data_IF_050167238282
#
_entry.id   IF_050167238282
#
_cell.length_a   1.000
_cell.length_b   1.000
_cell.length_c   1.000
_cell.angle_alpha   90.00
_cell.angle_beta   90.00
_cell.angle_gamma   90.00
#
_symmetry.space_group_name_H-M   'P 1'
#
loop_
_entity.id
_entity.type
_entity.pdbx_description
1 polymer ?
#
# COMPACT_ATOMS: atom_id res chain seq x y z
N UNK A 1 -16.55 -15.48 6.44
CA UNK A 1 -14.91 -15.59 5.85
C UNK A 1 -14.29 -14.46 5.02
N UNK A 2 -13.46 -14.01 5.57
CA UNK A 2 -12.83 -12.79 4.20
C UNK A 2 -12.02 -13.12 3.38
N UNK A 3 -11.45 -12.88 2.28
CA UNK A 3 -10.98 -13.12 1.23
C UNK A 3 -9.02 -13.41 1.41
N UNK A 4 -8.85 -12.44 2.15
CA UNK A 4 -7.59 -12.73 2.56
C UNK A 4 -7.30 -13.79 4.13
N UNK A 5 -8.62 -14.50 4.74
CA UNK A 5 -8.23 -15.24 5.66
C UNK A 5 -8.20 -16.84 4.81
N UNK A 6 -9.16 -17.13 3.49
CA UNK A 6 -9.03 -18.13 2.28
C UNK A 6 -7.84 -18.00 1.93
N UNK A 7 -7.11 -16.75 1.53
CA UNK A 7 -5.54 -16.83 1.07
C UNK A 7 -4.69 -17.02 2.29
N UNK A 8 -4.53 -16.73 3.38
CA UNK A 8 -4.08 -17.54 4.10
C UNK A 8 -4.06 -18.88 4.34
N UNK A 9 -4.94 -19.73 4.52
CA UNK A 9 -5.07 -21.03 4.29
C UNK A 9 -4.49 -21.67 3.47
N UNK A 10 -5.26 -20.92 1.65
CA UNK A 10 -4.15 -21.62 0.75
C UNK A 10 -2.61 -21.05 0.68
N UNK A 11 -1.76 -20.32 0.80
CA UNK A 11 -0.69 -19.71 0.80
C UNK A 11 0.19 -21.11 1.91
N UNK A 12 -0.33 -21.37 3.29
CA UNK A 12 -0.13 -22.15 4.25
C UNK A 12 -0.30 -23.43 3.46
N UNK A 13 -1.03 -24.41 2.68
CA UNK A 13 -0.83 -25.10 2.29
C UNK A 13 0.45 -25.15 1.17
N UNK A 14 0.11 -23.96 0.48
CA UNK A 14 1.46 -23.70 -0.77
C UNK A 14 2.78 -24.31 0.29
N UNK A 15 3.32 -23.78 1.00
CA UNK A 15 4.16 -23.39 1.85
C UNK A 15 4.68 -24.91 2.31
N UNK A 16 3.88 -25.55 2.82
CA UNK A 16 3.43 -27.24 3.11
C UNK A 16 4.31 -28.03 1.98
N UNK A 17 3.63 -27.73 0.70
CA UNK A 17 3.99 -27.97 -0.50
C UNK A 17 5.17 -28.03 -1.41
N UNK A 18 6.29 -27.25 -0.19
CA UNK A 18 7.87 -26.59 -0.54
C UNK A 18 7.15 -25.54 -2.22
N UNK A 19 6.56 -24.75 -1.74
CA UNK A 19 6.50 -23.89 -2.71
C UNK A 19 6.33 -24.37 -4.37
N UNK A 20 6.11 -25.31 -4.37
CA UNK A 20 5.86 -26.08 -5.59
C UNK A 20 5.17 -25.34 -6.97
N UNK A 21 5.85 -25.02 -8.09
CA UNK A 21 5.35 -24.78 -9.18
C UNK A 21 5.79 -25.00 -10.28
N UNK A 22 4.47 -25.47 -11.15
CA UNK A 22 4.82 -26.22 -12.58
C UNK A 22 5.43 -25.51 -13.53
N UNK A 23 5.39 -23.95 -13.46
CA UNK A 23 5.81 -23.09 -14.74
C UNK A 23 6.89 -22.27 -14.71
N UNK A 24 7.10 -22.01 -12.60
CA UNK A 24 7.89 -21.15 -12.64
C UNK A 24 9.00 -21.74 -11.06
N UNK A 25 9.60 -22.73 -11.44
CA UNK A 25 10.61 -23.17 -10.68
C UNK A 25 11.51 -22.16 -9.74
N UNK A 26 11.62 -20.68 -10.37
CA UNK A 26 12.54 -20.44 -9.11
C UNK A 26 11.65 -19.54 -8.32
N UNK A 27 10.28 -19.51 -8.49
CA UNK A 27 9.78 -18.89 -7.13
C UNK A 27 10.33 -19.68 -5.66
N UNK A 28 9.93 -21.13 -6.32
CA UNK A 28 10.17 -22.12 -4.91
C UNK A 28 11.62 -21.84 -3.86
N UNK A 29 12.44 -21.84 -5.01
CA UNK A 29 14.26 -21.14 -4.56
C UNK A 29 13.85 -19.84 -4.23
N UNK A 30 12.98 -18.75 -4.63
CA UNK A 30 13.44 -17.49 -3.86
C UNK A 30 12.58 -17.89 -1.99
N UNK A 31 11.44 -18.17 -2.25
CA UNK A 31 10.48 -18.54 -1.51
C UNK A 31 11.06 -19.69 -0.07
N UNK A 32 12.13 -20.11 -0.54
CA UNK A 32 12.83 -21.22 0.18
C UNK A 32 14.08 -20.46 0.97
N UNK A 33 14.71 -20.01 -0.01
CA UNK A 33 16.05 -19.07 0.64
C UNK A 33 15.52 -17.85 1.57
N UNK A 34 14.53 -16.86 1.41
CA UNK A 34 14.15 -15.82 2.60
C UNK A 34 13.45 -17.30 3.77
N UNK A 35 12.87 -18.47 3.54
CA UNK A 35 12.55 -18.86 4.61
C UNK A 35 14.08 -19.22 5.66
N UNK A 36 14.94 -19.49 5.05
CA UNK A 36 16.06 -19.72 5.20
C UNK A 36 17.30 -18.72 5.91
N UNK A 37 17.24 -17.56 5.38
CA UNK A 37 18.15 -16.19 5.26
C UNK A 37 17.51 -15.48 6.48
N UNK A 38 15.92 -15.96 6.91
CA UNK A 38 15.09 -15.09 7.96
C UNK A 38 15.51 -13.64 7.70
N UNK A 39 16.13 -12.91 7.00
CA UNK A 39 16.23 -11.59 6.95
C UNK A 39 14.93 -11.11 6.84
N UNK A 40 14.11 -11.28 6.54
CA UNK A 40 12.13 -11.11 6.44
C UNK A 40 11.94 -11.79 7.45
N UNK A 41 10.90 -10.74 8.51
CA UNK A 41 10.24 -11.08 10.03
C UNK A 41 9.23 -12.02 8.89
N UNK A 42 8.67 -12.92 9.75
CA UNK A 42 7.35 -13.93 9.47
C UNK A 42 6.55 -13.25 9.14
N UNK A 43 6.03 -11.71 9.07
CA UNK A 43 4.89 -11.08 8.60
C UNK A 43 5.54 -11.16 7.40
N UNK A 44 6.49 -10.08 6.77
CA UNK A 44 6.91 -10.01 5.60
C UNK A 44 7.19 -11.44 5.07
N UNK A 45 7.78 -12.05 5.14
CA UNK A 45 7.68 -13.37 4.35
C UNK A 45 6.28 -13.99 3.73
N UNK A 46 5.56 -14.02 4.98
CA UNK A 46 3.93 -14.47 4.82
C UNK A 46 3.33 -13.42 3.65
N UNK A 47 3.51 -12.68 3.42
CA UNK A 47 2.48 -11.49 2.68
C UNK A 47 3.77 -11.63 1.50
N UNK A 48 5.09 -11.60 1.44
CA UNK A 48 5.86 -12.24 0.33
C UNK A 48 5.30 -13.32 -1.12
N UNK A 49 4.97 -14.60 0.02
CA UNK A 49 4.61 -15.63 -0.04
C UNK A 49 3.24 -15.57 -0.55
N UNK A 50 2.37 -14.81 0.32
CA UNK A 50 0.79 -14.26 -0.46
C UNK A 50 0.68 -13.86 -1.77
N UNK A 51 1.36 -12.96 -1.78
CA UNK A 51 1.69 -12.00 -3.28
C UNK A 51 1.99 -13.11 -4.26
N UNK A 52 3.11 -13.51 -4.31
CA UNK A 52 3.66 -14.47 -5.18
C UNK A 52 2.70 -15.99 -5.85
N UNK A 53 2.02 -16.49 -4.41
CA UNK A 53 0.37 -17.24 -4.53
C UNK A 53 -0.04 -16.55 -5.53
N UNK A 54 -0.34 -15.13 -5.47
CA UNK A 54 -1.59 -14.30 -6.21
C UNK A 54 -1.09 -14.36 -7.90
N UNK A 55 0.42 -14.26 -7.72
CA UNK A 55 1.11 -14.14 -9.21
C UNK A 55 1.20 -14.96 -9.96
N UNK A 56 1.22 -15.81 -9.51
CA UNK A 56 2.07 -17.21 -10.22
C UNK A 56 1.02 -18.49 -10.27
N UNK A 57 0.27 -18.82 -9.08
CA UNK A 57 -0.65 -20.07 -8.75
C UNK A 57 -1.84 -19.40 -8.87
N UNK A 58 -2.47 -18.40 -9.47
CA UNK A 58 -3.54 -17.72 -9.67
C UNK A 58 -3.80 -16.88 -11.08
N UNK A 59 -2.34 -16.19 -11.66
CA UNK A 59 -2.24 -15.75 -12.80
C UNK A 59 -2.82 -14.13 -12.77
N UNK A 60 -2.78 -13.87 -11.03
CA UNK A 60 -2.37 -11.74 -11.23
C UNK A 60 -3.70 -11.80 -11.61
N UNK A 61 -5.19 -12.27 -10.78
CA UNK A 61 -6.46 -12.25 -10.87
C UNK A 61 -6.33 -10.64 -10.43
N UNK A 62 -7.92 -10.09 -11.57
CA UNK A 62 -8.28 -8.99 -10.52
C UNK A 62 -9.50 -9.22 -9.49
N UNK A 63 -9.87 -7.87 -9.10
CA UNK A 63 -10.53 -8.56 -7.64
C UNK A 63 -11.85 -9.31 -8.19
N UNK A 64 -12.64 -9.04 -8.92
CA UNK A 64 -13.77 -9.58 -9.05
C UNK A 64 -13.75 -10.81 -9.50
N UNK A 65 -12.42 -11.62 -10.31
CA UNK A 65 -12.15 -12.71 -10.32
C UNK A 65 -11.41 -13.57 -9.21
N UNK A 66 -10.66 -12.67 -8.23
CA UNK A 66 -10.62 -13.52 -6.80
C UNK A 66 -11.83 -13.88 -6.51
N UNK A 67 -13.08 -12.78 -6.09
CA UNK A 67 -13.84 -13.22 -5.41
C UNK A 67 -15.38 -14.41 -6.37
N UNK A 68 -15.14 -14.31 -7.63
CA UNK A 68 -15.61 -15.13 -8.52
C UNK A 68 -15.02 -16.82 -8.35
N UNK A 69 -13.37 -17.18 -8.07
CA UNK A 69 -12.86 -18.11 -7.53
C UNK A 69 -13.14 -18.13 -6.40
N UNK A 70 -13.23 -17.92 -5.62
CA UNK A 70 -13.40 -18.49 -4.08
C UNK A 70 -14.55 -18.14 -3.68
N UNK A 71 -15.65 -17.57 -4.19
CA UNK A 71 -17.18 -17.63 -3.36
C UNK A 71 -17.71 -17.43 -4.53
N UNK A 72 -17.71 -18.66 -5.35
CA UNK A 72 -18.60 -19.42 -6.14
C UNK A 72 -20.10 -18.69 -6.26
N UNK A 73 -20.69 -18.74 -4.37
CA UNK A 73 -22.19 -19.05 -4.09
C UNK A 73 -22.34 -17.54 -4.25
N UNK A 74 -23.43 -16.72 -4.28
CA UNK A 74 -23.23 -15.38 -4.74
C UNK A 74 -24.06 -14.71 -3.01
N UNK A 75 -24.35 -15.55 -2.34
CA UNK A 75 -24.56 -15.62 -0.83
C UNK A 75 -23.34 -14.94 -0.14
N UNK A 76 -22.31 -16.16 -0.86
CA UNK A 76 -21.17 -15.88 0.38
C UNK A 76 -20.23 -14.80 -0.01
N UNK A 77 -20.47 -14.63 -1.34
CA UNK A 77 -19.15 -13.45 -1.97
C UNK A 77 -20.09 -11.72 -1.19
N UNK A 78 -21.32 -12.04 -1.11
CA UNK A 78 -22.11 -10.92 -0.83
C UNK A 78 -21.59 -10.85 0.87
N UNK A 79 -21.39 -11.76 1.78
CA UNK A 79 -21.00 -11.99 3.02
C UNK A 79 -19.49 -11.64 2.56
N UNK A 80 -18.66 -11.90 1.74
CA UNK A 80 -17.10 -11.69 2.12
C UNK A 80 -17.30 -9.66 1.50
N UNK A 81 -17.93 -9.62 1.11
CA UNK A 81 -17.94 -8.09 0.58
C UNK A 81 -18.62 -7.35 1.68
N UNK A 82 -19.12 -7.58 2.72
CA UNK A 82 -19.92 -7.21 4.03
C UNK A 82 -20.93 -6.84 3.59
N UNK A 83 -21.76 -7.28 2.90
CA UNK A 83 -23.06 -7.14 2.57
C UNK A 83 -24.14 -7.73 3.59
N UNK A 84 -24.70 -7.10 3.91
CA UNK A 84 -25.98 -7.70 4.81
C UNK A 84 -26.92 -8.32 4.16
N UNK A 85 -26.92 -9.49 3.71
CA UNK A 85 -28.42 -10.26 2.51
C UNK A 85 -29.28 -10.05 3.29
N UNK A 86 -29.63 -10.18 4.53
CA UNK A 86 -30.38 -10.15 5.88
C UNK A 86 -31.78 -8.95 5.62
N UNK A 87 -30.79 -7.95 5.22
CA UNK A 87 -31.53 -6.17 4.71
C UNK A 87 -30.99 -6.26 2.99
N UNK A 88 -31.08 -6.91 1.75
CA UNK A 88 -30.62 -6.70 0.66
C UNK A 88 -31.41 -7.91 -0.20
N UNK A 89 -32.71 -8.07 -0.21
CA UNK A 89 -33.56 -9.21 -1.05
C UNK A 89 -32.88 -8.43 -2.89
N UNK A 90 -33.04 -7.29 -3.05
CA UNK A 90 -32.68 -6.89 -4.46
C UNK A 90 -31.71 -7.19 -4.44
N UNK A 91 -31.00 -7.13 -3.81
CA UNK A 91 -29.27 -7.00 -4.20
C UNK A 91 -28.89 -8.67 -4.93
N UNK A 92 -29.78 -9.22 -3.77
CA UNK A 92 -29.57 -11.39 -3.54
C UNK A 92 -29.79 -11.66 -5.19
N UNK A 93 -31.17 -10.89 -5.26
CA UNK A 93 -32.20 -11.28 -6.84
C UNK A 93 -31.31 -11.11 -7.90
N UNK A 94 -30.59 -9.82 -7.86
CA UNK A 94 -29.92 -9.15 -9.10
C UNK A 94 -28.49 -10.20 -9.26
N UNK A 95 -28.03 -10.52 -8.15
CA UNK A 95 -26.62 -11.04 -8.42
C UNK A 95 -26.71 -12.82 -8.90
N UNK A 96 -28.43 -13.19 -8.31
CA UNK A 96 -28.64 -14.04 -9.50
C UNK A 96 -29.10 -14.24 -10.62
N UNK A 97 -29.15 -13.34 -10.98
CA UNK A 97 -29.34 -12.76 -12.53
C UNK A 97 -28.24 -12.46 -13.40
N UNK A 98 -27.41 -12.77 -12.73
CA UNK A 98 -25.82 -12.80 -13.56
C UNK A 98 -25.54 -11.57 -13.54
N UNK A 99 -25.03 -10.45 -14.22
CA UNK A 99 -24.07 -9.72 -14.86
C UNK A 99 -24.82 -8.61 -14.69
N UNK A 100 -25.53 -8.16 -14.29
CA UNK A 100 -26.74 -7.13 -13.92
C UNK A 100 -26.25 -6.31 -12.60
N UNK A 101 -25.96 -7.42 -12.06
CA UNK A 101 -25.57 -6.58 -10.17
C UNK A 101 -24.17 -6.07 -10.57
N UNK A 102 -23.24 -6.44 -10.99
CA UNK A 102 -21.94 -5.90 -11.46
C UNK A 102 -22.36 -4.56 -12.25
N UNK A 103 -23.32 -4.75 -13.41
CA UNK A 103 -23.25 -3.12 -14.10
C UNK A 103 -23.68 -1.86 -13.14
N UNK A 104 -25.05 -2.37 -12.40
CA UNK A 104 -25.29 -1.68 -11.40
C UNK A 104 -24.51 -0.92 -11.06
N UNK A 105 -23.90 -1.65 -10.27
CA UNK A 105 -22.75 -1.26 -9.26
C UNK A 105 -21.65 -0.53 -10.04
N UNK A 106 -21.37 -0.24 -10.98
CA UNK A 106 -20.48 0.31 -12.04
C UNK A 106 -20.86 1.54 -12.60
N UNK A 107 -22.17 1.20 -13.19
CA UNK A 107 -22.91 2.14 -13.18
C UNK A 107 -23.95 3.04 -13.23
N UNK A 108 -24.67 2.89 -12.50
CA UNK A 108 -25.87 3.54 -11.42
C UNK A 108 -25.70 3.87 -10.01
N UNK A 109 -25.24 5.54 -10.18
CA UNK A 109 -25.28 5.99 -8.44
C UNK A 109 -25.91 6.13 -7.50
N UNK A 110 -27.30 6.02 -7.97
CA UNK A 110 -28.42 6.19 -6.92
C UNK A 110 -28.38 4.81 -6.29
N UNK A 111 -28.14 3.55 -7.26
CA UNK A 111 -28.10 1.97 -6.59
C UNK A 111 -27.08 2.25 -6.12
N UNK A 112 -25.83 2.67 -5.82
CA UNK A 112 -25.03 2.33 -5.13
C UNK A 112 -25.17 3.37 -4.20
N UNK A 113 -25.44 4.15 -4.23
CA UNK A 113 -25.56 5.20 -3.15
C UNK A 113 -27.08 4.88 -1.94
N UNK A 114 -27.73 3.91 -2.66
CA UNK A 114 -29.54 3.67 -2.08
C UNK A 114 -28.68 2.24 -1.10
N UNK A 115 -27.45 1.40 -1.26
CA UNK A 115 -27.09 0.09 -1.18
C UNK A 115 -25.52 0.30 -0.21
N UNK A 116 -24.93 1.51 -0.19
CA UNK A 116 -23.81 1.72 0.46
C UNK A 116 -22.88 1.05 -0.42
N UNK A 117 -22.90 0.72 -1.58
CA UNK A 117 -21.74 -0.12 -2.41
C UNK A 117 -20.95 0.95 -2.82
N UNK A 118 -20.30 2.24 -2.65
CA UNK A 118 -19.36 2.87 -2.87
C UNK A 118 -17.87 2.57 -2.91
N UNK A 119 -17.85 1.62 -1.76
CA UNK A 119 -16.00 0.81 -1.51
C UNK A 119 -16.21 -0.16 -2.72
N UNK A 120 -17.05 -0.81 -2.59
CA UNK A 120 -17.62 -2.35 -3.72
C UNK A 120 -17.07 -1.54 -4.64
N UNK A 121 -17.38 -0.32 -5.38
CA UNK A 121 -17.77 0.17 -6.81
C UNK A 121 -16.59 0.71 -6.81
N UNK A 122 -15.60 1.51 -6.14
CA UNK A 122 -14.22 1.88 -6.03
C UNK A 122 -13.41 0.58 -6.32
N UNK A 123 -13.46 -0.70 -6.06
CA UNK A 123 -12.77 -1.81 -6.19
C UNK A 123 -13.24 -2.14 -7.38
N UNK A 124 -14.28 -2.33 -7.72
CA UNK A 124 -14.51 -3.54 -9.03
C UNK A 124 -14.41 -2.51 -10.49
N UNK A 125 -14.52 -1.31 -10.11
CA UNK A 125 -14.09 -0.07 -11.43
C UNK A 125 -12.36 -0.56 -11.86
N UNK A 126 -11.95 -0.97 -11.17
CA UNK A 126 -10.15 -1.13 -11.42
C UNK A 126 -10.21 -2.30 -12.47
N UNK A 127 -9.72 -1.93 -13.78
CA UNK A 127 -9.73 -2.68 -14.85
C UNK A 127 -8.01 -3.60 -14.57
N UNK A 128 -7.50 -3.72 -13.84
CA UNK A 128 -6.17 -3.94 -13.75
C UNK A 128 -5.94 -4.84 -11.87
N UNK A 129 -5.29 -5.59 -11.65
CA UNK A 129 -5.15 -6.37 -11.18
C UNK A 129 -4.49 -5.39 -9.70
N UNK A 130 -5.11 -5.37 -8.65
CA UNK A 130 -4.95 -4.38 -7.17
C UNK A 130 -5.01 -4.75 -5.85
N UNK A 131 -3.93 -5.34 -5.26
CA UNK A 131 -3.67 -6.10 -4.00
C UNK A 131 -3.13 -4.87 -2.85
N UNK A 132 -3.86 -5.40 -1.75
CA UNK A 132 -3.70 -4.46 -0.56
C UNK A 132 -3.31 -5.76 0.45
N UNK A 133 -1.70 -5.02 0.86
CA UNK A 133 -1.15 -5.96 1.75
C UNK A 133 -0.98 -4.90 3.45
N UNK A 134 -1.97 -5.51 4.01
CA UNK A 134 -1.97 -4.41 5.54
C UNK A 134 -1.13 -5.21 6.23
N UNK A 135 -0.14 -4.40 6.95
CA UNK A 135 0.77 -4.90 7.83
C UNK A 135 0.52 -3.50 8.80
N UNK A 136 0.78 -3.92 10.07
CA UNK A 136 0.62 -3.02 11.24
C UNK A 136 2.01 -2.08 10.92
N UNK A 137 1.98 -0.72 11.36
CA UNK A 137 2.96 0.00 11.70
C UNK A 137 4.27 -0.41 12.26
N UNK A 138 5.42 -0.27 11.97
CA UNK A 138 6.86 -1.00 12.19
C UNK A 138 6.63 -2.38 12.02
N UNK A 139 5.85 -2.91 11.41
CA UNK A 139 6.38 -4.17 10.77
C UNK A 139 6.89 -4.09 9.53
N UNK A 140 7.66 -3.03 8.59
CA UNK A 140 8.55 -3.23 7.94
C UNK A 140 8.13 -3.18 6.28
N UNK A 141 7.22 -2.43 6.31
CA UNK A 141 6.38 -2.37 4.63
C UNK A 141 7.03 -1.83 4.00
N UNK A 142 8.38 -0.69 3.77
CA UNK A 142 9.15 -0.74 2.80
C UNK A 142 10.01 -1.78 2.32
N UNK A 143 10.60 -2.61 3.40
CA UNK A 143 11.07 -3.58 2.96
C UNK A 143 10.76 -5.16 1.87
N UNK A 144 9.65 -5.24 2.75
CA UNK A 144 8.22 -6.20 1.66
C UNK A 144 8.23 -5.32 0.76
N UNK A 145 7.49 -4.22 0.27
CA UNK A 145 8.16 -3.57 -1.14
C UNK A 145 9.45 -3.67 -2.41
N UNK A 146 10.63 -3.57 -1.29
CA UNK A 146 11.79 -3.81 -2.18
C UNK A 146 11.88 -5.00 -2.08
N UNK A 147 11.27 -5.89 -1.34
CA UNK A 147 11.49 -7.52 -1.41
C UNK A 147 11.09 -8.07 -2.11
N UNK A 148 9.58 -7.54 -2.78
CA UNK A 148 8.43 -7.46 -4.05
C UNK A 148 9.47 -7.15 -5.33
N UNK A 149 9.89 -5.93 -5.27
CA UNK A 149 10.53 -5.43 -6.95
C UNK A 149 11.49 -6.60 -7.25
N UNK A 150 12.42 -6.69 -6.07
CA UNK A 150 13.77 -7.43 -6.07
C UNK A 150 13.45 -8.56 -6.62
N UNK A 151 12.56 -9.45 -5.70
CA UNK A 151 12.31 -10.81 -6.48
C UNK A 151 11.28 -11.01 -8.10
N UNK A 152 10.60 -9.83 -8.47
CA UNK A 152 9.96 -9.81 -9.54
C UNK A 152 10.80 -9.81 -10.60
N UNK A 153 11.97 -8.75 -10.33
CA UNK A 153 13.42 -8.62 -11.36
C UNK A 153 13.78 -9.27 -12.08
N UNK A 154 14.22 -10.44 -10.72
CA UNK A 154 14.50 -11.43 -10.56
C UNK A 154 13.82 -12.27 -11.49
N UNK A 155 12.75 -12.62 -11.13
CA UNK A 155 11.83 -13.19 -12.28
C UNK A 155 11.43 -13.09 -13.69
N UNK A 156 11.61 -12.04 -13.86
CA UNK A 156 11.54 -11.14 -15.27
C UNK A 156 13.10 -11.65 -15.93
N UNK A 157 14.00 -11.83 -15.55
CA UNK A 157 14.71 -11.63 -15.93
C UNK A 157 15.10 -13.56 -16.42
N UNK A 158 14.36 -13.88 -15.14
CA UNK A 158 14.59 -15.68 -15.38
C UNK A 158 13.65 -16.08 -16.39
N UNK A 159 12.75 -15.60 -16.47
CA UNK A 159 11.14 -16.16 -17.51
C UNK A 159 11.10 -14.79 -18.30
N UNK A 160 11.79 -14.02 -19.35
CA UNK A 160 11.51 -12.83 -19.83
C UNK A 160 10.29 -13.37 -20.84
N UNK A 161 9.90 -14.15 -21.36
CA UNK A 161 8.68 -14.35 -21.80
C UNK A 161 7.32 -14.16 -21.12
N UNK A 162 7.43 -14.19 -19.34
CA UNK A 162 6.50 -14.25 -18.85
C UNK A 162 5.66 -12.60 -18.74
N UNK A 163 4.70 -12.45 -17.89
CA UNK A 163 4.34 -10.98 -17.88
C UNK A 163 4.86 -10.95 -16.09
N UNK A 164 5.88 -10.52 -15.80
CA UNK A 164 6.64 -9.90 -14.83
C UNK A 164 7.37 -8.63 -14.80
N UNK A 165 7.18 -8.02 -13.28
CA UNK A 165 7.04 -6.60 -13.39
C UNK A 165 8.67 -6.48 -13.68
N UNK A 166 8.96 -5.48 -14.90
CA UNK A 166 10.33 -5.01 -15.47
C UNK A 166 10.52 -3.45 -15.04
N UNK A 167 9.70 -2.52 -14.98
CA UNK A 167 9.54 -1.17 -14.13
C UNK A 167 8.54 -0.94 -12.82
N UNK A 168 9.04 -0.92 -11.71
CA UNK A 168 8.60 -0.33 -10.66
C UNK A 168 8.43 0.71 -10.25
N UNK A 169 6.97 1.76 -9.65
CA UNK A 169 6.86 2.89 -9.36
C UNK A 169 6.67 2.90 -7.92
N UNK A 170 7.05 3.31 -6.91
CA UNK A 170 7.07 3.26 -5.46
C UNK A 170 6.60 4.89 -5.36
N UNK A 171 5.52 5.33 -5.17
CA UNK A 171 5.40 6.20 -4.70
C UNK A 171 4.78 6.40 -3.17
N UNK A 172 5.12 7.13 -2.21
CA UNK A 172 4.76 7.84 -0.66
C UNK A 172 4.36 9.04 -0.52
N UNK A 173 3.79 9.27 0.37
CA UNK A 173 3.07 10.44 0.38
C UNK A 173 4.30 11.41 1.35
N UNK A 174 3.95 12.99 1.27
CA UNK A 174 5.08 13.89 1.90
C UNK A 174 6.67 13.36 2.05
N UNK A 175 6.45 13.33 3.38
CA UNK A 175 8.63 13.04 3.72
C UNK A 175 8.59 12.10 3.47
N UNK A 176 7.48 10.82 4.06
CA UNK A 176 7.85 9.07 4.15
C UNK A 176 8.81 8.97 2.76
N UNK A 177 9.09 9.68 1.79
CA UNK A 177 9.46 9.07 0.85
C UNK A 177 11.09 9.42 0.91
N UNK A 178 11.51 9.76 1.85
CA UNK A 178 13.18 10.35 1.92
C UNK A 178 13.60 8.93 2.93
N UNK A 179 12.78 8.78 3.68
CA UNK A 179 12.66 7.47 4.43
C UNK A 179 12.32 6.05 3.73
N UNK A 180 11.83 5.72 2.93
CA UNK A 180 11.52 4.89 1.99
C UNK A 180 12.55 4.51 1.14
N UNK A 181 13.04 6.01 0.34
CA UNK A 181 13.94 6.07 -0.64
C UNK A 181 15.25 5.33 0.09
N UNK A 182 15.62 5.77 1.48
CA UNK A 182 16.81 5.17 1.92
C UNK A 182 16.43 3.78 2.80
N UNK A 183 15.33 3.06 2.60
CA UNK A 183 15.12 2.16 2.94
C UNK A 183 15.31 0.79 1.90
N UNK A 184 14.49 1.58 0.92
CA UNK A 184 14.89 0.60 -0.58
C UNK A 184 16.60 0.62 -1.05
N UNK A 185 16.89 1.61 -0.90
CA UNK A 185 18.78 1.58 -1.46
C UNK A 185 19.25 0.81 -0.66
N UNK A 186 19.49 1.16 0.71
CA UNK A 186 20.28 -0.12 1.42
C UNK A 186 19.92 -1.38 1.92
N UNK A 187 18.60 -1.80 0.98
CA UNK A 187 18.54 -3.27 0.89
C UNK A 187 18.96 -3.89 0.63
N UNK A 188 19.69 -5.06 1.45
CA UNK A 188 20.25 -6.02 1.23
C UNK A 188 19.84 -7.04 0.28
N UNK A 189 19.66 -6.26 -0.87
CA UNK A 189 19.22 -6.92 -1.87
C UNK A 189 19.73 -9.17 -1.83
N UNK A 190 20.98 -9.42 -1.60
CA UNK A 190 21.63 -10.94 -1.48
C UNK A 190 21.02 -11.34 -0.66
N UNK A 191 20.41 -10.93 0.64
CA UNK A 191 19.42 -11.61 1.71
C UNK A 191 17.78 -12.03 1.26
N UNK A 192 17.59 -11.46 -0.02
CA UNK A 192 16.33 -11.64 -0.53
C UNK A 192 15.92 -12.28 -1.51
N UNK A 193 17.34 -12.50 -2.54
CA UNK A 193 17.48 -13.06 -3.81
C UNK A 193 18.60 -14.25 -3.97
N UNK A 194 18.31 -15.16 -3.81
CA UNK A 194 19.51 -16.00 -4.51
C UNK A 194 20.79 -15.95 -4.84
N UNK A 195 21.46 -16.21 -4.42
CA UNK A 195 23.11 -15.28 -5.00
C UNK A 195 22.67 -15.93 -6.62
N UNK A 196 22.16 -16.80 -7.02
CA UNK A 196 21.97 -17.64 -8.65
C UNK A 196 21.61 -15.98 -9.62
N UNK A 197 20.41 -15.75 -8.93
CA UNK A 197 19.59 -15.23 -9.61
C UNK A 197 20.05 -13.23 -8.93
N UNK A 198 20.82 -13.13 -8.08
CA UNK A 198 21.10 -11.94 -7.50
C UNK A 198 22.14 -11.08 -8.40
N UNK A 199 22.95 -11.82 -9.23
CA UNK A 199 23.82 -10.65 -9.69
C UNK A 199 23.67 -10.48 -11.33
N UNK A 200 22.80 -11.27 -11.71
CA UNK A 200 21.90 -10.38 -13.12
C UNK A 200 21.01 -9.36 -12.70
N UNK A 201 19.90 -9.75 -11.56
CA UNK A 201 19.37 -8.66 -10.90
C UNK A 201 20.14 -7.00 -10.96
N UNK A 202 21.06 -7.43 -9.94
CA UNK A 202 21.76 -6.38 -9.50
C UNK A 202 22.77 -5.39 -10.54
N UNK A 203 22.85 -6.24 -11.57
CA UNK A 203 23.60 -5.47 -13.16
C UNK A 203 22.63 -5.07 -13.62
N UNK A 204 21.41 -4.96 -13.36
CA UNK A 204 20.09 -4.37 -14.35
C UNK A 204 19.93 -3.04 -13.67
N UNK A 205 19.59 -3.43 -12.66
CA UNK A 205 18.87 -2.52 -11.32
C UNK A 205 19.16 -0.78 -11.63
N UNK A 206 18.07 -0.21 -12.20
CA UNK A 206 18.51 1.30 -12.48
C UNK A 206 17.80 1.68 -11.41
N UNK A 207 18.19 2.54 -10.47
CA UNK A 207 17.13 3.08 -9.17
C UNK A 207 17.23 4.98 -9.31
N UNK A 208 15.68 5.30 -9.85
CA UNK A 208 16.10 7.03 -10.16
C UNK A 208 14.75 7.57 -8.95
N UNK A 209 15.45 8.46 -8.80
CA UNK A 209 14.51 9.56 -7.78
C UNK A 209 14.23 10.99 -8.22
N UNK A 210 12.84 10.84 -8.23
CA UNK A 210 12.29 12.92 -8.70
C UNK A 210 12.91 13.46 -7.63
N UNK A 211 13.81 14.09 -7.66
CA UNK A 211 14.23 15.80 -6.78
C UNK A 211 13.47 16.47 -6.66
N UNK A 212 13.30 17.35 -5.84
CA UNK A 212 12.72 18.99 -5.77
C UNK A 212 12.87 19.48 -6.66
N UNK A 213 11.73 20.29 -7.47
CA UNK A 213 11.97 21.00 -9.20
C UNK A 213 12.54 20.71 -10.46
N UNK A 214 12.82 19.25 -10.08
CA UNK A 214 13.15 18.20 -11.66
C UNK A 214 11.85 18.15 -12.40
N UNK A 215 11.68 18.78 -13.17
CA UNK A 215 10.75 19.11 -14.79
C UNK A 215 10.24 17.49 -15.10
N UNK A 216 11.10 16.81 -15.14
CA UNK A 216 11.08 15.48 -15.99
C UNK A 216 11.92 13.87 -14.85
N UNK A 217 11.62 13.28 -15.26
CA UNK A 217 12.16 12.25 -14.64
C UNK A 217 13.15 11.16 -15.70
N UNK A 218 15.03 10.70 -14.40
CA UNK A 218 15.75 10.45 -15.61
C UNK A 218 15.90 9.16 -16.24
N UNK A 219 14.18 8.76 -16.76
CA UNK A 219 14.67 7.73 -17.47
C UNK A 219 14.30 7.17 -18.85
N UNK A 220 14.88 6.52 -19.55
CA UNK A 220 15.06 6.09 -20.58
C UNK A 220 13.64 5.69 -21.25
N UNK A 221 13.11 5.97 -22.68
CA UNK A 221 11.58 5.06 -22.99
C UNK A 221 11.74 3.95 -23.43
N UNK A 222 10.77 2.81 -23.06
CA UNK A 222 11.22 1.89 -23.03
C UNK A 222 12.38 0.97 -22.45
N UNK A 223 12.84 1.66 -21.62
CA UNK A 223 13.83 1.35 -20.47
C UNK A 223 13.40 0.22 -19.71
N UNK A 224 14.16 -1.12 -19.32
CA UNK A 224 13.83 -2.06 -18.60
C UNK A 224 14.75 -1.52 -17.14
N UNK A 225 13.72 -2.65 -15.54
CA UNK A 225 14.60 -2.83 -14.50
C UNK A 225 14.98 -1.25 -14.06
N UNK A 226 13.82 -0.30 -14.37
CA UNK A 226 13.62 0.71 -13.78
C UNK A 226 12.89 0.88 -12.60
N UNK A 227 13.31 1.11 -10.94
CA UNK A 227 12.55 1.49 -10.01
C UNK A 227 12.80 3.02 -9.84
N UNK A 228 11.56 3.55 -10.10
CA UNK A 228 11.64 4.87 -9.56
C UNK A 228 10.84 4.93 -8.18
N UNK A 229 10.89 5.81 -7.51
CA UNK A 229 11.03 6.27 -5.93
C UNK A 229 10.57 7.93 -6.01
N UNK A 230 8.97 7.88 -6.14
CA UNK A 230 8.86 9.51 -6.24
C UNK A 230 7.60 9.44 -4.91
N UNK A 231 7.15 11.05 -5.06
CA UNK A 231 6.10 11.72 -4.15
C UNK A 231 5.22 11.59 -4.85
N UNK A 232 4.01 11.24 -3.99
CA UNK A 232 2.46 11.21 -4.42
C UNK A 232 2.16 12.51 -5.28
N UNK A 233 2.14 13.45 -4.31
CA UNK A 233 2.15 15.06 -4.77
C UNK A 233 2.93 15.30 -6.48
N UNK A 234 4.30 14.79 -6.70
CA UNK A 234 4.23 15.06 -8.21
C UNK A 234 3.79 13.84 -9.51
N UNK A 235 3.72 12.82 -8.99
CA UNK A 235 2.79 12.11 -10.20
C UNK A 235 1.23 12.23 -10.32
N UNK A 236 0.74 12.85 -8.97
CA UNK A 236 -0.88 13.25 -9.03
C UNK A 236 -1.27 13.93 -10.55
N UNK A 237 -2.25 14.24 -11.10
CA UNK A 237 -2.97 14.72 -11.90
C UNK A 237 -3.25 15.84 -10.69
N UNK A 238 -2.87 17.25 -11.44
CA UNK A 238 -2.88 18.30 -10.42
C UNK A 238 -4.33 19.14 -10.83
N UNK A 239 -5.12 19.58 -10.17
CA UNK A 239 -6.18 21.06 -10.81
C UNK A 239 -5.53 21.96 -9.76
N UNK A 240 -5.09 23.08 -10.92
CA UNK A 240 -5.08 24.00 -10.08
C UNK A 240 -6.28 25.37 -10.03
N UNK A 241 -5.78 25.69 -8.51
CA UNK A 241 -6.71 26.61 -7.78
C UNK A 241 -6.38 28.20 -8.14
N UNK A 242 -7.12 29.28 -9.02
CA UNK A 242 -6.64 30.52 -8.94
C UNK A 242 -6.67 30.93 -7.80
N UNK A 243 -5.32 32.01 -7.32
CA UNK A 243 -5.28 32.49 -6.25
C UNK A 243 -6.14 33.97 -6.44
N UNK A 244 -6.55 34.58 -4.79
CA UNK A 244 -7.09 35.80 -5.29
C UNK A 244 -6.35 36.99 -5.88
N UNK A 245 -5.02 37.11 -5.51
CA UNK A 245 -3.70 37.91 -6.18
C UNK A 245 -3.49 37.68 -7.22
N UNK A 246 -4.05 36.91 -8.20
CA UNK A 246 -3.22 36.29 -9.50
C UNK A 246 -4.05 36.55 -10.23
N UNK A 247 -3.78 37.01 -11.52
CA UNK A 247 -4.06 37.46 -12.88
C UNK A 247 -4.84 36.20 -13.29
N UNK A 248 -5.93 36.41 -14.34
CA UNK A 248 -6.57 35.38 -15.42
C UNK A 248 -5.42 34.44 -15.92
N UNK A 249 -4.66 35.68 -16.75
CA UNK A 249 -3.54 35.16 -17.72
C UNK A 249 -2.37 34.49 -17.10
N UNK A 250 -1.72 34.91 -15.69
CA UNK A 250 -1.13 34.56 -14.76
C UNK A 250 -1.43 32.93 -14.53
N UNK A 251 -2.78 32.85 -14.21
CA UNK A 251 -2.85 31.12 -13.60
C UNK A 251 -3.27 30.88 -15.15
N UNK A 252 -3.86 30.98 -16.19
CA UNK A 252 -3.56 30.12 -16.91
C UNK A 252 -2.37 29.72 -17.93
N UNK A 253 -1.45 30.83 -17.43
CA UNK A 253 -0.11 30.36 -18.24
C UNK A 253 0.46 29.13 -17.66
N UNK A 254 0.61 29.32 -16.20
CA UNK A 254 0.89 28.60 -14.93
C UNK A 254 0.36 27.50 -15.15
N UNK A 255 -0.97 27.21 -14.95
CA UNK A 255 -1.60 26.30 -15.54
C UNK A 255 -1.26 25.36 -16.14
N UNK A 256 -1.27 25.94 -17.68
CA UNK A 256 -0.81 25.43 -18.72
C UNK A 256 0.98 24.39 -18.65
N UNK A 257 1.63 25.33 -17.79
CA UNK A 257 2.99 24.88 -17.48
C UNK A 257 2.76 23.67 -16.71
N UNK A 258 2.42 23.81 -15.53
CA UNK A 258 1.70 22.75 -14.62
C UNK A 258 1.70 21.39 -15.35
N UNK A 259 0.23 21.44 -16.07
CA UNK A 259 0.25 20.01 -16.95
C UNK A 259 0.93 19.71 -18.15
N UNK A 260 1.53 20.47 -18.40
CA UNK A 260 2.65 19.79 -19.38
C UNK A 260 4.28 19.74 -18.99
N UNK A 261 4.27 19.83 -17.59
CA UNK A 261 5.29 18.81 -16.29
C UNK A 261 4.50 17.80 -15.93
N UNK A 262 3.00 17.69 -15.72
CA UNK A 262 2.80 16.41 -15.23
C UNK A 262 2.38 15.75 -16.15
N UNK A 263 1.92 15.72 -17.52
CA UNK A 263 2.11 15.17 -18.46
C UNK A 263 3.53 14.64 -18.97
N UNK A 264 4.05 15.09 -19.01
CA UNK A 264 6.02 14.51 -19.14
C UNK A 264 6.37 13.77 -18.51
N UNK A 265 5.84 13.62 -17.33
CA UNK A 265 6.48 12.64 -16.57
C UNK A 265 5.61 11.64 -16.55
N UNK A 266 4.19 11.81 -16.75
CA UNK A 266 3.36 10.70 -16.98
C UNK A 266 3.72 9.63 -18.15
N UNK A 267 4.10 10.62 -19.46
CA UNK A 267 4.27 9.97 -20.45
C UNK A 267 5.50 9.14 -20.53
N UNK A 268 6.97 9.74 -19.87
CA UNK A 268 7.62 8.84 -19.69
C UNK A 268 7.31 7.31 -18.48
N UNK A 269 6.43 7.84 -17.95
CA UNK A 269 6.52 6.25 -16.51
C UNK A 269 5.59 5.60 -17.58
N UNK A 270 4.41 5.79 -18.43
CA UNK A 270 3.45 5.39 -19.51
C UNK A 270 4.47 4.45 -20.95
N UNK A 271 5.31 4.67 -21.35
CA UNK A 271 6.36 4.48 -21.66
C UNK A 271 7.38 3.42 -21.52
N UNK A 272 7.27 2.72 -19.99
CA UNK A 272 8.10 1.86 -19.76
C UNK A 272 7.01 0.40 -20.00
N UNK A 273 7.78 -0.58 -19.97
CA UNK A 273 6.94 -1.80 -20.77
C UNK A 273 6.83 -2.27 -19.02
N UNK A 274 5.92 -3.11 -18.95
CA UNK A 274 5.55 -4.27 -17.59
C UNK A 274 5.70 -3.28 -16.41
N UNK A 275 5.38 -2.44 -16.47
CA UNK A 275 4.82 -1.37 -15.31
C UNK A 275 4.25 -1.48 -13.83
N UNK A 276 5.02 -1.79 -12.83
CA UNK A 276 4.19 -2.55 -11.96
C UNK A 276 4.17 -1.33 -10.94
N UNK A 277 3.06 -0.66 -10.10
CA UNK A 277 3.03 0.34 -8.86
C UNK A 277 2.83 0.07 -7.44
N UNK A 278 3.64 0.86 -6.58
CA UNK A 278 3.40 0.40 -5.60
C UNK A 278 3.54 1.52 -4.77
N UNK A 279 2.25 1.85 -3.58
CA UNK A 279 1.94 2.50 -2.60
C UNK A 279 1.95 2.48 -1.26
N UNK A 280 3.43 3.15 -1.17
CA UNK A 280 3.44 2.77 0.56
C UNK A 280 2.60 3.80 1.06
N UNK A 281 2.07 2.99 2.68
CA UNK A 281 1.03 3.74 3.13
C UNK A 281 -0.10 4.55 2.58
N UNK A 282 -0.62 3.48 2.06
CA UNK A 282 -1.72 3.94 1.27
C UNK A 282 -2.83 4.15 2.16
N UNK A 283 -3.60 3.67 3.21
CA UNK A 283 -4.53 4.14 4.29
C UNK A 283 -4.34 6.33 4.49
N UNK A 284 -3.23 6.51 3.79
CA UNK A 284 -3.19 8.40 4.14
C UNK A 284 -3.71 8.59 2.54
N UNK A 285 -3.25 8.11 1.30
CA UNK A 285 -3.52 8.07 -0.41
C UNK A 285 -5.26 7.66 -0.08
N UNK A 286 -6.08 6.61 0.80
CA UNK A 286 -7.50 5.99 0.64
C UNK A 286 -7.98 6.78 2.34
N UNK A 287 -7.86 7.92 2.69
CA UNK A 287 -8.77 8.42 3.64
C UNK A 287 -9.34 9.86 3.63
N UNK A 288 -10.28 9.72 5.04
CA UNK A 288 -12.19 10.87 4.98
C UNK A 288 -11.55 12.22 4.25
N UNK A 289 -10.29 13.06 4.91
CA UNK A 289 -10.34 14.28 4.84
C UNK A 289 -9.39 14.04 3.40
N UNK A 290 -9.04 13.34 2.40
CA UNK A 290 -8.55 13.25 1.34
C UNK A 290 -9.39 12.91 0.02
N UNK A 291 -10.60 13.11 0.28
CA UNK A 291 -11.40 12.30 -0.71
C UNK A 291 -11.13 12.61 -2.24
N UNK A 292 -10.59 13.86 -2.09
CA UNK A 292 -10.46 14.52 -3.87
C UNK A 292 -8.67 14.11 -4.11
N UNK A 293 -7.86 14.01 -3.25
CA UNK A 293 -6.71 13.61 -3.35
C UNK A 293 -6.58 12.41 -3.78
N UNK A 294 -7.19 11.58 -3.18
CA UNK A 294 -7.39 10.06 -3.65
C UNK A 294 -7.90 9.74 -5.03
N UNK A 295 -8.58 10.24 -5.03
CA UNK A 295 -9.26 10.08 -6.75
C UNK A 295 -8.22 10.34 -7.68
N UNK A 296 -7.35 11.78 -7.22
CA UNK A 296 -6.55 12.02 -8.04
C UNK A 296 -5.18 10.81 -7.87
N UNK A 297 -4.69 10.41 -7.28
CA UNK A 297 -3.83 9.54 -7.71
C UNK A 297 -4.53 8.38 -8.22
N UNK A 298 -5.64 7.75 -7.63
CA UNK A 298 -5.77 7.02 -8.45
C UNK A 298 -6.25 7.14 -10.12
N UNK A 299 -6.94 8.19 -10.58
CA UNK A 299 -7.12 9.05 -11.96
C UNK A 299 -6.14 8.57 -12.66
N UNK A 300 -4.41 9.20 -11.70
CA UNK A 300 -3.06 9.05 -12.11
C UNK A 300 -2.42 7.48 -12.81
N UNK A 301 -3.28 6.33 -11.85
CA UNK A 301 -2.70 5.05 -12.33
C UNK A 301 -4.12 4.40 -13.20
N UNK A 302 -5.32 4.87 -13.49
CA UNK A 302 -5.91 4.57 -14.12
C UNK A 302 -5.67 4.88 -15.40
N UNK A 303 -4.96 6.39 -15.62
CA UNK A 303 -4.71 6.78 -16.55
C UNK A 303 -2.97 6.28 -17.41
N UNK A 304 -2.23 6.21 -16.07
CA UNK A 304 -1.05 4.66 -16.74
C UNK A 304 -1.55 3.27 -17.25
N UNK A 305 -2.76 2.99 -16.69
CA UNK A 305 -3.05 1.67 -17.13
C UNK A 305 -3.68 2.01 -18.65
N UNK A 306 -4.77 2.85 -18.68
CA UNK A 306 -5.31 3.27 -20.41
C UNK A 306 -3.78 3.31 -20.76
N UNK A 307 -3.05 4.00 -20.51
CA UNK A 307 -1.36 4.26 -21.72
C UNK A 307 -0.90 2.95 -21.82
N UNK A 308 -0.67 2.08 -20.58
CA UNK A 308 0.03 0.83 -21.28
C UNK A 308 -0.89 -0.01 -20.25
N UNK A 309 -0.72 -1.33 -20.43
CA UNK A 309 -1.49 -2.33 -19.47
C UNK A 309 -0.43 -2.57 -18.16
N UNK A 310 -1.04 -2.33 -17.47
CA UNK A 310 -0.26 -2.65 -15.87
C UNK A 310 -0.10 -3.62 -15.52
N UNK A 311 1.49 -4.55 -14.93
CA UNK A 311 1.33 -5.68 -14.23
C UNK A 311 0.34 -5.75 -12.90
N UNK A 312 0.46 -5.03 -12.41
CA UNK A 312 -0.23 -5.51 -11.00
C UNK A 312 -0.01 -3.70 -10.37
N UNK A 313 -0.89 -3.41 -9.18
CA UNK A 313 -0.59 -2.72 -8.48
C UNK A 313 -0.69 -2.77 -7.04
N UNK A 314 0.23 -2.44 -6.03
CA UNK A 314 0.65 -3.30 -4.72
C UNK A 314 0.49 -2.07 -3.98
N UNK A 315 -0.55 -2.25 -3.07
CA UNK A 315 -0.43 -1.49 -1.71
C UNK A 315 0.17 -2.13 -0.20
N UNK A 316 0.56 -0.54 0.23
CA UNK A 316 0.89 -1.56 1.81
C UNK A 316 0.29 -0.67 2.57
N UNK A 317 -0.85 -1.06 4.05
CA UNK A 317 -0.82 -0.01 4.70
C UNK A 317 -0.81 -0.39 6.28
N UNK A 318 -1.09 0.36 7.21
CA UNK A 318 -1.13 -0.14 8.90
C UNK A 318 -2.82 -0.26 8.77
N UNK A 319 -3.64 0.43 8.37
CA UNK A 319 -4.69 0.18 8.22
C UNK A 319 -6.25 -0.10 7.52
N UNK A 320 -6.49 -0.86 6.70
CA UNK A 320 -6.77 -1.82 6.05
C UNK A 320 -8.27 -1.00 5.73
N UNK A 321 -9.01 -0.39 6.95
CA UNK A 321 -10.28 0.48 7.05
C UNK A 321 -10.50 1.45 6.18
N UNK A 322 -11.78 1.93 5.85
CA UNK A 322 -12.33 3.70 5.38
C UNK A 322 -13.59 3.51 5.89
N UNK A 323 -13.68 4.38 6.72
CA UNK A 323 -14.68 4.65 8.44
C UNK A 323 -14.43 3.26 9.00
N UNK A 324 -15.90 2.44 8.86
CA UNK A 324 -16.07 1.41 9.67
C UNK A 324 -15.80 -0.07 8.84
N UNK A 325 -15.42 0.31 7.52
CA UNK A 325 -15.36 -1.04 6.32
C UNK A 325 -14.37 -1.25 6.23
N UNK A 326 -14.25 -2.94 5.85
CA UNK A 326 -12.34 -3.12 5.39
C UNK A 326 -12.59 -2.70 4.04
N UNK A 327 -11.74 -2.51 3.50
CA UNK A 327 -11.01 -2.53 2.67
C UNK A 327 -11.45 -3.83 1.51
N UNK A 328 -11.99 -4.02 0.05
CA UNK A 328 -12.12 -5.33 -0.27
C UNK A 328 -11.29 -5.87 -1.13
N UNK A 329 -10.06 -5.14 -1.25
CA UNK A 329 -8.89 -5.32 -2.33
C UNK A 329 -7.53 -6.11 -1.15
N UNK A 330 -7.84 -6.25 0.01
CA UNK A 330 -6.87 -6.90 1.25
C UNK A 330 -6.96 -8.20 1.25
N UNK A 331 -5.90 -8.71 0.69
CA UNK A 331 -5.20 -9.82 0.16
C UNK A 331 -4.60 -10.24 0.94
N UNK A 332 -3.82 -9.34 2.27
CA UNK A 332 -3.17 -9.83 3.37
C UNK A 332 -3.56 -9.34 4.65
N UNK A 333 -3.07 -10.16 5.86
CA UNK A 333 -3.69 -8.46 6.57
C UNK A 333 -2.71 -9.12 8.08
N UNK A 334 -1.97 -8.66 8.44
CA UNK A 334 -1.01 -8.48 9.86
C UNK A 334 -1.63 -7.42 11.11
N UNK A 335 -2.45 -7.69 11.79
CA UNK A 335 -2.80 -6.49 12.83
C UNK A 335 -1.78 -6.09 13.80
N UNK A 336 -1.93 -4.98 14.55
CA UNK A 336 -1.10 -4.70 15.64
C UNK A 336 -1.33 -5.74 17.19
N UNK A 337 -2.07 -6.68 16.98
CA UNK A 337 -2.77 -6.92 17.94
C UNK A 337 -1.46 -8.79 18.17
N UNK A 338 -1.60 -9.25 16.71
CA UNK A 338 -0.85 -9.72 16.50
C UNK A 338 1.06 -9.33 16.16
N UNK A 339 1.44 -8.91 15.71
CA UNK A 339 2.18 -7.81 16.11
C UNK A 339 2.84 -7.62 17.27
N UNK A 340 2.09 -7.36 18.22
CA UNK A 340 2.55 -7.23 19.71
C UNK A 340 2.26 -9.00 20.46
N UNK A 341 1.29 -9.78 20.17
CA UNK A 341 1.63 -10.87 20.40
C UNK A 341 2.75 -12.18 19.85
N UNK A 342 3.45 -11.54 18.42
CA UNK A 342 4.44 -12.26 17.99
C UNK A 342 6.00 -11.54 18.71
N UNK A 343 6.05 -10.46 19.37
CA UNK A 343 6.98 -9.47 19.70
C UNK A 343 7.52 -8.93 18.74
N UNK A 344 6.73 -8.51 17.69
CA UNK A 344 7.48 -8.17 16.58
C UNK A 344 7.29 -6.43 17.02
N UNK A 345 6.00 -5.90 17.55
CA UNK A 345 5.59 -4.76 18.12
C UNK A 345 5.75 -5.43 19.51
N UNK A 346 5.83 -3.76 19.96
CA UNK A 346 6.53 -2.78 21.51
C UNK A 346 5.13 -3.27 21.89
N UNK A 347 5.03 -3.88 23.30
CA UNK A 347 3.42 -3.71 23.65
C UNK A 347 3.15 -2.48 24.60
N UNK A 348 2.24 -2.22 24.97
CA UNK A 348 2.10 -0.81 25.68
C UNK A 348 1.32 -0.96 26.82
N UNK A 349 1.07 -2.29 27.32
CA UNK A 349 0.48 -2.75 28.55
C UNK A 349 0.63 -2.37 29.70
N UNK A 350 2.38 -1.74 29.87
CA UNK A 350 2.29 -0.74 30.82
C UNK A 350 3.30 0.46 30.38
N UNK A 351 3.20 0.87 29.57
CA UNK A 351 3.51 1.80 28.53
C UNK A 351 2.79 3.54 28.51
N UNK A 352 1.26 3.13 29.12
CA UNK A 352 0.21 4.15 29.39
C UNK A 352 0.34 4.12 30.55
N UNK A 353 0.63 5.52 31.48
CA UNK A 353 0.07 5.97 32.43
C UNK A 353 -1.22 6.86 31.67
N UNK A 354 -2.21 6.46 33.44
CA UNK A 354 -3.88 7.46 32.80
C UNK A 354 -3.45 7.95 34.02
N UNK A 355 -3.79 9.45 34.34
CA UNK A 355 -3.68 9.93 35.05
C UNK A 355 -5.40 10.93 35.24
N UNK A 356 -5.83 10.64 36.20
CA UNK A 356 -7.49 10.54 36.80
C UNK A 356 -7.32 12.80 36.79
N UNK A 357 -8.25 13.57 35.96
CA UNK A 357 -8.16 14.83 36.42
C UNK A 357 -9.58 14.56 36.72
N UNK A 358 -9.81 14.76 38.16
CA UNK A 358 -10.91 15.77 38.60
C UNK A 358 -10.96 17.17 38.92
N UNK A 359 -11.99 16.96 38.83
CA UNK A 359 -12.60 18.89 38.63
C UNK A 359 -11.96 19.60 39.98
N UNK A 360 -10.93 19.07 41.07
CA UNK A 360 -10.20 19.30 42.12
C UNK A 360 -9.16 19.64 42.05
N UNK A 361 -8.07 18.46 40.59
CA UNK A 361 -7.54 17.95 40.64
C UNK A 361 -6.65 19.76 39.51
N UNK A 362 -6.26 20.88 39.32
CA UNK A 362 -5.91 21.61 38.97
C UNK A 362 -5.04 20.86 37.90
N UNK A 363 -4.75 21.49 36.89
CA UNK A 363 -3.74 21.37 35.45
C UNK A 363 -2.57 21.17 35.67
N UNK A 364 -1.77 22.07 36.82
CA UNK A 364 -0.35 22.08 36.53
C UNK A 364 0.00 20.86 37.61
N UNK A 365 -1.00 20.60 38.60
CA UNK A 365 -0.26 19.59 39.40
C UNK A 365 -0.28 18.08 39.08
N UNK A 366 -0.92 18.04 37.64
CA UNK A 366 -0.84 16.56 36.64
C UNK A 366 0.24 16.87 36.27
N UNK A 367 0.34 18.38 35.65
CA UNK A 367 1.43 18.12 34.84
C UNK A 367 3.13 18.41 35.85
N UNK A 368 3.16 18.68 36.63
CA UNK A 368 4.26 18.73 38.15
C UNK A 368 4.22 16.77 37.55
N UNK A 369 3.22 16.21 38.03
CA UNK A 369 3.42 14.72 38.46
C UNK A 369 4.29 14.09 37.37
N UNK A 370 3.03 14.40 35.97
CA UNK A 370 4.45 13.74 34.78
C UNK A 370 5.47 13.53 35.03
N UNK A 371 5.64 15.22 34.55
CA UNK A 371 7.23 15.54 34.35
C UNK A 371 8.32 15.18 35.27
N UNK A 372 7.77 14.65 36.71
CA UNK A 372 8.19 13.93 37.77
C UNK A 372 8.48 12.23 37.25
N UNK A 373 7.57 11.90 37.31
CA UNK A 373 6.92 10.56 36.67
C UNK A 373 8.25 10.58 35.38
N UNK A 374 8.41 11.41 34.52
CA UNK A 374 9.16 11.36 32.88
C UNK A 374 10.58 11.76 33.87
N UNK A 375 10.70 12.49 34.16
CA UNK A 375 12.57 12.49 34.73
C UNK A 375 12.63 11.24 35.62
N UNK A 376 12.30 10.69 36.63
CA UNK A 376 12.18 9.59 37.57
C UNK A 376 12.98 8.28 36.36
N UNK A 377 11.70 8.05 35.51
CA UNK A 377 12.14 6.89 34.29
C UNK A 377 12.78 7.44 33.31
N UNK A 378 12.88 8.16 32.75
CA UNK A 378 13.83 8.49 31.46
C UNK A 378 14.62 9.77 31.72
N UNK A 379 14.65 10.16 32.70
CA UNK A 379 15.61 11.11 32.69
C UNK A 379 17.58 11.02 32.38
N UNK A 380 17.59 10.18 32.55
CA UNK A 380 18.74 9.49 32.38
C UNK A 380 19.17 9.17 30.62
N UNK A 381 17.60 8.24 30.15
CA UNK A 381 17.59 7.57 28.81
C UNK A 381 17.88 8.77 27.99
N UNK A 382 18.99 7.91 26.78
CA UNK A 382 19.67 8.34 25.75
C UNK A 382 19.01 7.63 24.91
N UNK A 383 18.86 8.27 23.28
CA UNK A 383 18.78 7.51 22.34
C UNK A 383 19.63 7.47 21.90
N UNK A 384 20.00 6.07 20.66
CA UNK A 384 21.45 5.31 20.04
C UNK A 384 22.31 6.48 19.67
N UNK A 385 22.02 7.64 19.10
CA UNK A 385 23.08 9.03 18.89
C UNK A 385 23.14 9.67 19.66
N UNK A 386 22.50 9.66 21.11
CA UNK A 386 22.60 10.30 21.85
C UNK A 386 22.21 11.62 22.78
N UNK A 387 21.15 11.49 21.81
CA UNK A 387 19.78 12.71 22.26
C UNK A 387 19.05 12.26 23.08
N UNK A 388 18.93 13.35 24.09
CA UNK A 388 18.60 12.93 25.56
C UNK A 388 16.80 12.48 25.30
N UNK A 389 16.22 11.99 25.87
CA UNK A 389 14.88 11.96 26.51
C UNK A 389 14.19 13.10 26.55
N UNK A 390 12.86 13.03 25.56
CA UNK A 390 11.88 14.31 25.37
C UNK A 390 10.57 14.09 25.67
N UNK A 391 9.70 15.22 26.21
CA UNK A 391 8.59 14.43 26.30
C UNK A 391 7.86 15.81 25.58
N UNK A 392 6.63 15.54 25.14
CA UNK A 392 5.39 16.33 24.13
C UNK A 392 4.06 16.24 25.11
N UNK A 393 3.81 17.39 25.02
CA UNK A 393 2.31 17.73 25.93
C UNK A 393 1.04 17.39 24.74
N UNK A 394 0.00 17.14 24.14
CA UNK A 394 -0.85 16.78 23.34
C UNK A 394 -2.18 17.94 23.79
N UNK A 395 -2.72 18.85 23.57
CA UNK A 395 -3.75 19.44 24.32
C UNK A 395 -5.03 19.40 22.90
N UNK A 396 -6.26 19.52 23.45
CA UNK A 396 -7.20 19.09 22.36
C UNK A 396 -7.66 20.66 21.90
N UNK A 397 -7.33 21.74 22.74
CA UNK A 397 -7.51 23.23 22.27
C UNK A 397 -6.32 24.14 22.85
N UNK A 398 -5.74 25.02 21.86
CA UNK A 398 -5.10 25.75 22.15
C UNK A 398 -5.08 26.81 23.42
N UNK A 399 -6.50 27.14 23.65
CA UNK A 399 -6.60 27.66 25.32
C UNK A 399 -6.54 26.74 26.23
N UNK A 400 -5.97 25.28 26.36
CA UNK A 400 -5.60 24.87 27.06
C UNK A 400 -4.41 25.05 27.76
N UNK A 401 -3.54 25.70 26.85
CA UNK A 401 -2.25 26.09 27.21
C UNK A 401 -2.21 27.29 28.39
N UNK A 402 -3.36 27.85 28.23
CA UNK A 402 -3.37 29.43 29.33
C UNK A 402 -3.93 28.67 30.27
#
# INVERSE_FOLDING_TARGET
MQLFEELKNKTKQWEISNYKSDKFSAISEILSFNKESQFLRPPQLQALTTYWYIRTQLNTPTLLDFYKKYFPNPADMLKAFGIDISKNDEILRLLFEGDKFWELVKTDDDFVKKHQLHTLRESLTLDYANYILALAMGAGKTILIGSIIATEFAMAIEYPEDRFIQNALVFAPGTTIIESLKEIAELPFHKVVPQRLYNQFMANLKLTYTRSGEKDIAIESGGLFNLVVTNTEKIMLRRMNKNKSMTEFEFMEKKRQEELVANARLQKLASLPNLGIFSDEAHHTYGIKLGEDLKRVRETINYLHRKKDLVCVVNTTGTPYYKKQTLKDVVFWYGLYEGIQDNILKSLENGIQSYEMSEEALLPNVIELILKDFFEKYGDVKTPDGCKSKIAFYFGKEDSLL
#
